data_IF_328068001092
#
_entry.id   IF_328068001092
#
_cell.length_a   1.000
_cell.length_b   1.000
_cell.length_c   1.000
_cell.angle_alpha   90.00
_cell.angle_beta   90.00
_cell.angle_gamma   90.00
#
_symmetry.space_group_name_H-M   'P 1'
#
loop_
_entity.id
_entity.type
_entity.pdbx_description
1 polymer ?
#
# COMPACT_ATOMS: atom_id res chain seq x y z
N UNK A 1 15.18 -29.25 -2.76
CA UNK A 1 14.51 -29.00 -3.46
C UNK A 1 13.64 -27.19 -2.51
N UNK A 2 14.26 -26.35 -2.76
CA UNK A 2 13.71 -24.75 -1.69
C UNK A 2 12.16 -25.23 -2.26
N UNK A 3 11.69 -24.91 -0.39
CA UNK A 3 10.41 -24.70 -0.72
C UNK A 3 9.53 -23.50 -1.38
N UNK A 4 9.31 -23.23 -2.34
CA UNK A 4 8.71 -22.26 -3.09
C UNK A 4 7.50 -21.90 -2.08
N UNK A 5 7.85 -20.53 -1.45
CA UNK A 5 6.48 -20.28 -0.67
C UNK A 5 6.05 -19.52 -1.68
N UNK A 6 4.86 -20.07 -1.85
CA UNK A 6 3.69 -19.60 -2.78
C UNK A 6 2.97 -18.28 -1.89
N UNK A 7 3.61 -17.33 -0.92
CA UNK A 7 2.88 -16.51 -0.48
C UNK A 7 3.37 -15.33 -0.39
N UNK A 8 4.49 -15.37 -0.79
CA UNK A 8 5.39 -14.26 -1.39
C UNK A 8 4.86 -13.11 -2.01
N UNK A 9 5.10 -11.80 -2.12
CA UNK A 9 4.30 -11.23 -3.12
C UNK A 9 5.27 -11.37 -4.18
N UNK A 10 6.10 -11.55 -4.18
CA UNK A 10 7.17 -12.02 -5.69
C UNK A 10 5.99 -12.97 -6.52
N UNK A 11 5.57 -14.10 -5.76
CA UNK A 11 4.95 -15.31 -5.93
C UNK A 11 3.81 -15.24 -6.52
N UNK A 12 3.09 -14.07 -5.83
CA UNK A 12 1.89 -13.55 -5.97
C UNK A 12 1.70 -12.73 -7.30
N UNK A 13 2.54 -11.94 -7.61
CA UNK A 13 2.68 -10.76 -8.67
C UNK A 13 3.28 -11.65 -9.40
N UNK A 14 4.04 -12.85 -9.65
CA UNK A 14 4.30 -14.10 -10.49
C UNK A 14 3.38 -14.68 -11.21
N UNK A 15 2.13 -14.76 -10.94
CA UNK A 15 1.67 -15.88 -10.86
C UNK A 15 0.08 -14.91 -11.02
N UNK A 16 -0.10 -13.44 -11.32
CA UNK A 16 -1.83 -12.74 -11.59
C UNK A 16 -0.98 -11.89 -12.30
N UNK A 17 -2.37 -11.56 -13.16
CA UNK A 17 -2.43 -10.65 -14.31
C UNK A 17 -2.51 -9.22 -13.95
N UNK A 18 -2.49 -9.12 -12.89
CA UNK A 18 -2.33 -7.76 -12.41
C UNK A 18 -2.24 -7.14 -11.06
N UNK A 19 -1.01 -6.57 -10.43
CA UNK A 19 -0.97 -6.01 -9.21
C UNK A 19 -0.89 -4.49 -8.84
N UNK A 20 -1.80 -4.20 -7.95
CA UNK A 20 -1.98 -2.37 -8.08
C UNK A 20 -1.23 -2.50 -6.53
N UNK A 21 -0.61 -1.45 -6.11
CA UNK A 21 0.33 -1.11 -5.12
C UNK A 21 -0.63 0.25 -4.87
N UNK A 22 -0.92 0.25 -3.57
CA UNK A 22 -1.88 1.11 -2.64
C UNK A 22 -0.54 2.65 -2.45
N UNK A 23 -0.77 3.72 -1.93
CA UNK A 23 0.10 4.12 -1.49
C UNK A 23 0.39 3.85 0.47
N UNK A 24 -0.20 3.06 0.95
CA UNK A 24 0.04 2.16 2.26
C UNK A 24 1.32 1.89 2.48
N UNK A 25 1.39 1.10 1.24
CA UNK A 25 2.55 0.09 1.55
C UNK A 25 3.82 0.75 1.12
N UNK A 26 3.94 2.19 0.75
CA UNK A 26 5.19 2.88 0.50
C UNK A 26 5.92 3.24 1.65
N UNK A 27 5.54 3.05 2.83
CA UNK A 27 6.57 3.44 3.92
C UNK A 27 6.23 2.03 4.78
N UNK A 28 7.11 2.08 6.20
CA UNK A 28 7.07 1.23 7.08
C UNK A 28 6.15 2.12 8.03
N UNK A 29 5.15 1.25 8.53
CA UNK A 29 4.28 1.94 10.04
C UNK A 29 5.34 1.83 10.90
N UNK A 30 5.53 2.42 11.88
CA UNK A 30 6.49 2.85 12.98
C UNK A 30 5.70 2.75 14.01
N UNK A 31 5.92 1.69 15.08
CA UNK A 31 5.69 1.82 16.35
C UNK A 31 6.51 2.90 16.89
N UNK A 32 5.74 3.88 17.83
CA UNK A 32 6.31 4.78 18.63
C UNK A 32 6.22 3.81 20.00
N UNK A 33 7.26 4.15 20.84
CA UNK A 33 7.41 3.82 22.90
C UNK A 33 6.21 4.46 23.45
N UNK A 34 5.50 3.58 24.33
CA UNK A 34 5.14 3.86 25.16
C UNK A 34 5.22 5.08 25.95
N UNK A 35 3.98 5.74 25.74
CA UNK A 35 3.77 6.90 26.52
C UNK A 35 2.40 5.92 28.32
N UNK A 36 3.04 5.91 29.09
CA UNK A 36 2.49 5.10 30.42
C UNK A 36 0.75 5.48 30.08
N UNK A 37 0.12 4.45 29.81
CA UNK A 37 -1.19 4.29 30.08
C UNK A 37 -2.18 4.20 28.53
N UNK A 38 -1.50 4.72 27.47
CA UNK A 38 -2.02 4.33 25.76
C UNK A 38 -1.61 3.54 25.19
N UNK A 39 -1.98 2.88 24.36
CA UNK A 39 -1.41 1.48 23.44
C UNK A 39 -0.52 2.29 22.68
N UNK A 40 0.11 1.08 21.63
CA UNK A 40 1.31 1.89 20.40
C UNK A 40 0.40 2.36 19.78
N UNK A 41 1.27 3.79 19.76
CA UNK A 41 0.40 4.87 18.48
C UNK A 41 1.13 4.34 17.26
N UNK A 42 0.78 4.33 16.35
CA UNK A 42 1.45 3.84 14.98
C UNK A 42 1.46 4.93 13.90
N UNK A 43 2.35 5.51 13.48
CA UNK A 43 2.71 6.61 12.67
C UNK A 43 3.64 6.26 11.29
N UNK A 44 3.11 6.62 10.19
CA UNK A 44 3.85 6.74 8.95
C UNK A 44 5.12 7.54 9.07
N UNK A 45 5.86 6.84 7.65
CA UNK A 45 7.47 7.51 8.05
C UNK A 45 7.62 8.85 7.90
N UNK A 46 6.12 9.65 7.06
CA UNK A 46 6.16 10.80 6.53
C UNK A 46 6.07 11.68 7.93
N UNK A 47 5.08 11.47 8.74
CA UNK A 47 4.74 12.19 9.93
C UNK A 47 5.97 12.09 10.46
N UNK A 48 6.58 11.00 10.69
CA UNK A 48 8.00 10.86 11.82
C UNK A 48 9.34 11.66 10.71
N UNK A 49 9.31 11.94 9.58
CA UNK A 49 9.89 12.96 9.09
C UNK A 49 9.51 15.02 9.75
N UNK A 50 8.09 14.35 9.61
CA UNK A 50 7.57 16.18 10.08
C UNK A 50 7.69 16.63 11.25
N UNK A 51 8.29 14.87 12.59
CA UNK A 51 8.66 15.91 13.80
C UNK A 51 9.95 16.00 14.13
N UNK A 52 11.20 15.81 12.74
CA UNK A 52 12.30 15.48 13.23
C UNK A 52 13.01 17.49 12.41
N UNK A 53 13.94 17.79 13.34
CA UNK A 53 14.10 19.26 13.46
C UNK A 53 16.20 18.97 13.47
N UNK A 54 16.61 18.14 13.28
CA UNK A 54 17.82 17.76 13.51
C UNK A 54 18.04 16.38 12.91
N UNK A 55 19.03 15.94 12.45
CA UNK A 55 19.84 15.25 11.04
C UNK A 55 19.99 14.17 12.74
N UNK A 56 20.60 14.18 13.68
CA UNK A 56 20.69 14.04 14.81
C UNK A 56 19.71 12.95 15.64
N UNK A 57 18.62 13.61 15.51
CA UNK A 57 17.34 12.91 15.88
C UNK A 57 16.59 12.08 15.73
N UNK A 58 17.02 11.72 14.26
CA UNK A 58 16.47 10.22 12.89
C UNK A 58 17.59 9.19 14.13
N UNK A 59 16.73 7.97 14.23
CA UNK A 59 16.64 6.70 14.59
C UNK A 59 17.10 6.15 13.55
N UNK A 60 18.71 5.67 14.02
CA UNK A 60 19.35 5.26 12.81
C UNK A 60 19.00 3.93 12.39
N UNK A 61 18.04 2.58 12.91
CA UNK A 61 17.54 1.53 12.84
C UNK A 61 16.63 1.69 12.04
N UNK A 62 15.54 2.94 12.37
CA UNK A 62 14.41 3.28 12.02
C UNK A 62 14.91 3.59 10.47
N UNK A 63 15.99 4.40 10.04
CA UNK A 63 16.57 4.36 9.03
C UNK A 63 17.00 3.42 8.06
N UNK A 64 17.54 2.88 8.69
CA UNK A 64 18.39 1.61 7.84
C UNK A 64 16.80 0.43 7.40
N UNK A 65 15.81 0.40 8.55
CA UNK A 65 14.39 -0.34 8.05
C UNK A 65 14.08 -0.04 6.73
N UNK A 66 13.55 1.53 6.97
CA UNK A 66 13.03 1.99 5.89
C UNK A 66 14.06 2.05 4.59
N UNK A 67 15.40 2.00 4.64
CA UNK A 67 15.95 1.88 3.31
C UNK A 67 15.49 0.47 2.73
N UNK A 68 16.33 -0.99 3.79
CA UNK A 68 15.97 -2.19 3.41
C UNK A 68 14.18 -1.80 2.47
N UNK A 69 13.26 -1.32 3.43
CA UNK A 69 11.91 -1.64 2.70
C UNK A 69 11.85 -0.88 1.26
N UNK A 70 12.63 0.02 0.71
CA UNK A 70 12.48 0.83 0.01
C UNK A 70 13.39 0.10 -0.90
N UNK A 71 14.24 -0.63 -0.73
CA UNK A 71 15.05 -1.03 -1.72
C UNK A 71 14.32 -2.67 -2.45
N UNK A 72 14.03 -3.12 -1.14
CA UNK A 72 12.94 -4.44 -1.80
C UNK A 72 11.53 -4.16 -2.40
N UNK A 73 11.35 -3.32 -1.98
CA UNK A 73 9.96 -2.43 -2.95
C UNK A 73 10.46 -2.04 -4.57
N UNK A 74 11.20 -1.25 -4.54
CA UNK A 74 12.15 -0.90 -5.93
C UNK A 74 12.60 -2.14 -6.68
N UNK A 75 13.08 -3.00 -5.97
CA UNK A 75 13.47 -4.82 -6.52
C UNK A 75 12.75 -5.12 -7.25
N UNK A 76 11.15 -5.16 -6.49
CA UNK A 76 9.89 -5.56 -6.84
C UNK A 76 9.80 -5.29 -8.36
N UNK A 77 8.99 -3.78 -7.74
CA UNK A 77 8.64 -2.80 -9.00
C UNK A 77 9.47 -3.32 -10.38
N UNK A 78 11.03 -2.87 -10.02
CA UNK A 78 11.63 -3.42 -11.25
C UNK A 78 11.77 -4.59 -12.11
N UNK A 79 11.41 -5.68 -11.14
CA UNK A 79 11.47 -7.38 -11.31
C UNK A 79 10.02 -7.65 -12.26
N UNK A 80 8.97 -6.97 -12.09
CA UNK A 80 7.95 -7.62 -12.42
C UNK A 80 6.93 -6.50 -12.89
N UNK A 81 6.69 -7.00 -14.39
CA UNK A 81 5.81 -5.58 -15.27
C UNK A 81 4.76 -5.47 -15.27
N UNK A 82 3.99 -6.70 -14.27
CA UNK A 82 2.39 -6.86 -13.74
C UNK A 82 2.16 -5.62 -12.76
N UNK A 83 2.92 -4.74 -12.24
CA UNK A 83 3.16 -4.04 -11.30
C UNK A 83 2.34 -2.63 -11.46
N UNK A 84 1.53 -2.20 -11.03
CA UNK A 84 0.84 -0.71 -11.44
C UNK A 84 0.94 -0.14 -10.07
N UNK A 85 0.27 1.23 -10.31
CA UNK A 85 -0.21 2.15 -9.21
C UNK A 85 -1.85 2.83 -10.35
N UNK A 86 -2.88 3.04 -9.59
CA UNK A 86 -3.62 3.90 -9.55
C UNK A 86 -3.35 5.23 -9.88
N UNK A 87 -3.30 6.04 -10.71
CA UNK A 87 -3.43 7.95 -10.98
C UNK A 87 -3.48 8.38 -9.59
N UNK A 88 -4.52 8.38 -9.11
CA UNK A 88 -5.55 8.85 -7.87
C UNK A 88 -3.89 8.44 -6.11
N UNK A 89 -4.01 7.12 -6.99
CA UNK A 89 -3.52 6.73 -5.48
C UNK A 89 -1.28 7.05 -5.77
N UNK A 90 -0.90 7.53 -7.37
CA UNK A 90 0.19 8.07 -7.61
C UNK A 90 0.33 9.41 -7.00
N UNK A 91 -1.02 10.18 -6.97
CA UNK A 91 -1.34 11.51 -6.85
C UNK A 91 -1.10 11.76 -5.44
N UNK A 92 -1.25 11.04 -4.03
CA UNK A 92 -1.11 11.20 -2.85
C UNK A 92 0.31 10.44 -2.85
N UNK A 93 1.10 9.44 -3.02
CA UNK A 93 2.42 9.48 -3.28
C UNK A 93 3.17 10.33 -3.97
N UNK A 94 3.20 11.33 -4.56
CA UNK A 94 3.74 12.27 -4.77
C UNK A 94 3.60 13.67 -3.83
N UNK A 95 2.64 13.67 -3.03
CA UNK A 95 3.26 14.16 -1.98
C UNK A 95 4.29 14.38 -0.49
N UNK A 96 3.41 12.69 -0.51
CA UNK A 96 4.96 11.77 0.48
C UNK A 96 6.59 12.24 -0.64
N UNK A 97 6.60 12.02 -1.46
CA UNK A 97 7.81 12.33 -2.43
C UNK A 97 8.52 13.65 -2.19
N UNK A 98 7.40 14.67 -2.41
CA UNK A 98 7.32 16.12 -2.34
C UNK A 98 8.02 16.15 -0.89
N UNK A 99 8.07 16.11 0.05
CA UNK A 99 7.61 15.78 0.98
C UNK A 99 9.36 15.04 1.56
N UNK A 100 9.69 14.05 0.97
CA UNK A 100 11.17 13.88 0.98
C UNK A 100 11.88 14.62 0.55
N UNK A 101 11.40 15.02 -0.66
CA UNK A 101 12.27 15.71 -1.51
C UNK A 101 13.05 17.22 -0.86
N UNK A 102 11.93 17.92 0.07
CA UNK A 102 11.85 19.17 0.25
C UNK A 102 12.57 18.73 1.81
N UNK A 103 12.56 18.10 2.41
CA UNK A 103 13.59 17.59 3.90
C UNK A 103 15.12 17.36 3.30
N UNK A 104 15.20 16.60 2.37
CA UNK A 104 16.27 16.36 1.39
C UNK A 104 17.05 17.52 1.01
N UNK A 105 16.77 18.72 1.19
CA UNK A 105 17.30 20.18 0.56
C UNK A 105 17.66 20.14 1.84
N UNK A 106 16.57 20.36 2.60
CA UNK A 106 17.37 21.37 4.22
C UNK A 106 18.18 20.35 4.84
N UNK A 107 18.11 18.92 4.77
CA UNK A 107 19.25 17.98 5.03
C UNK A 107 20.44 18.71 4.83
N UNK A 108 20.88 18.42 3.35
CA UNK A 108 21.85 18.60 2.41
C UNK A 108 22.52 20.12 2.79
N UNK A 109 21.88 21.22 2.81
CA UNK A 109 22.26 22.48 3.73
C UNK A 109 22.71 22.55 5.47
N UNK A 110 22.05 21.66 5.74
CA UNK A 110 23.22 21.56 7.14
C UNK A 110 24.28 20.70 6.82
N UNK A 111 24.70 19.66 6.04
CA UNK A 111 25.86 19.13 5.69
C UNK A 111 26.81 20.17 5.15
N UNK A 112 26.15 21.14 4.50
CA UNK A 112 27.01 22.27 3.89
C UNK A 112 27.51 23.37 5.01
N UNK A 113 26.60 23.51 5.56
CA UNK A 113 26.20 24.42 6.64
C UNK A 113 27.75 24.45 8.05
N UNK A 114 27.68 22.67 8.51
CA UNK A 114 28.54 21.84 9.17
C UNK A 114 29.89 21.92 8.49
N UNK A 115 30.30 22.49 8.36
CA UNK A 115 32.15 21.98 7.90
C UNK A 115 32.86 21.83 9.05
N UNK A 116 32.09 21.85 10.46
CA UNK A 116 32.68 21.71 11.39
C UNK A 116 32.28 20.18 11.91
N UNK A 117 33.22 18.94 12.16
CA UNK A 117 33.10 17.73 12.78
C UNK A 117 31.45 17.59 12.99
N UNK A 118 30.77 16.93 12.14
CA UNK A 118 29.25 16.38 12.26
C UNK A 118 30.08 14.82 12.88
N UNK A 119 29.55 14.69 14.03
CA UNK A 119 30.08 13.40 14.38
C UNK A 119 29.91 12.56 13.50
N UNK A 120 30.51 11.09 13.34
CA UNK A 120 30.54 10.24 12.57
C UNK A 120 28.61 9.64 12.43
N UNK A 121 28.07 9.57 13.29
CA UNK A 121 26.75 9.12 13.19
C UNK A 121 26.02 10.25 12.45
N UNK A 122 26.30 11.01 12.52
CA UNK A 122 25.44 12.23 11.67
C UNK A 122 25.68 12.15 10.41
N UNK A 123 26.52 11.90 10.02
CA UNK A 123 26.90 11.81 8.27
C UNK A 123 26.39 10.50 8.29
N UNK A 124 26.60 9.27 8.73
CA UNK A 124 25.87 8.41 8.36
C UNK A 124 24.38 8.95 8.08
N UNK A 125 23.34 8.94 9.24
CA UNK A 125 21.76 9.16 9.09
C UNK A 125 21.59 10.10 7.90
N UNK A 126 22.42 11.09 7.59
CA UNK A 126 22.23 12.02 6.56
C UNK A 126 21.92 11.42 5.03
N UNK A 127 23.27 9.99 5.03
CA UNK A 127 23.77 9.89 3.84
C UNK A 127 22.04 8.40 4.04
N UNK A 128 22.34 7.66 4.69
CA UNK A 128 21.10 6.99 4.49
C UNK A 128 19.53 7.73 4.30
N UNK A 129 19.36 8.76 4.43
CA UNK A 129 18.40 9.68 4.67
C UNK A 129 18.34 9.70 2.73
N UNK A 130 19.07 10.51 2.39
CA UNK A 130 19.68 10.57 0.98
C UNK A 130 19.44 9.48 -0.05
N UNK A 131 19.92 8.32 0.44
CA UNK A 131 19.38 7.36 -0.14
C UNK A 131 18.40 6.74 -0.40
N UNK A 132 17.14 6.92 1.02
CA UNK A 132 16.12 6.64 1.02
C UNK A 132 15.35 7.31 0.18
N UNK A 133 15.39 8.27 0.06
CA UNK A 133 15.46 9.85 -0.91
C UNK A 133 15.19 9.37 -2.21
N UNK A 134 16.46 9.12 -2.63
CA UNK A 134 16.93 8.82 -3.85
C UNK A 134 16.25 7.46 -4.56
N UNK A 135 15.71 6.48 -3.33
CA UNK A 135 14.97 5.17 -4.00
C UNK A 135 13.56 5.80 -4.06
N UNK A 136 12.84 6.61 -3.13
CA UNK A 136 11.47 6.81 -3.17
C UNK A 136 11.34 7.39 -4.95
N UNK A 137 12.34 8.56 -5.24
CA UNK A 137 12.30 8.89 -6.31
C UNK A 137 12.02 7.66 -7.51
N UNK A 138 13.08 7.25 -7.86
CA UNK A 138 13.45 6.05 -8.35
C UNK A 138 11.70 5.09 -8.59
N UNK A 139 11.53 5.13 -7.40
CA UNK A 139 9.72 4.32 -7.55
C UNK A 139 9.15 5.10 -8.17
N UNK A 140 8.99 6.30 -7.99
CA UNK A 140 7.76 7.61 -8.33
C UNK A 140 7.68 7.06 -10.13
N UNK A 141 8.97 7.86 -10.46
CA UNK A 141 9.45 8.07 -11.60
C UNK A 141 9.08 6.16 -12.33
N UNK A 142 9.25 5.03 -11.90
CA UNK A 142 9.06 4.15 -12.40
C UNK A 142 7.57 3.52 -12.60
N UNK A 143 7.22 4.32 -11.60
CA UNK A 143 5.46 3.63 -11.46
C UNK A 143 5.11 4.71 -12.23
N UNK A 144 5.09 5.78 -12.31
CA UNK A 144 4.25 7.08 -13.02
C UNK A 144 4.37 6.37 -14.29
N UNK A 145 5.28 5.93 -15.57
CA UNK A 145 4.94 4.82 -16.70
C UNK A 145 4.19 4.02 -16.66
N UNK A 146 4.10 3.19 -15.45
CA UNK A 146 2.92 2.03 -15.37
C UNK A 146 1.53 2.32 -14.36
N UNK A 147 1.64 3.85 -14.63
CA UNK A 147 -0.14 4.15 -14.18
C UNK A 147 -1.26 3.83 -15.24
N UNK A 148 -2.79 3.04 -14.07
CA UNK A 148 -3.53 3.28 -14.57
C UNK A 148 -4.50 4.38 -14.85
N UNK A 149 -5.08 4.90 -15.65
CA UNK A 149 -5.74 5.99 -15.18
C UNK A 149 -7.14 5.22 -14.55
N UNK A 150 -7.70 6.51 -13.71
CA UNK A 150 -8.95 6.86 -13.07
C UNK A 150 -9.97 6.70 -14.66
N UNK A 151 -10.85 6.04 -14.59
CA UNK A 151 -11.36 6.07 -15.96
C UNK A 151 -12.78 6.89 -15.62
N UNK A 152 -13.70 7.78 -16.49
CA UNK A 152 -14.57 8.71 -16.79
C UNK A 152 -15.97 8.24 -17.14
N UNK A 153 -16.74 9.14 -17.22
CA UNK A 153 -18.03 8.50 -17.10
C UNK A 153 -18.57 7.36 -18.19
N UNK A 154 -19.93 6.66 -17.17
CA UNK A 154 -20.19 5.11 -18.38
C UNK A 154 -19.48 4.13 -17.45
N UNK A 155 -18.26 4.09 -17.65
CA UNK A 155 -17.69 2.49 -17.58
C UNK A 155 -18.33 2.14 -15.87
N UNK A 156 -17.75 0.43 -16.05
CA UNK A 156 -18.28 -0.05 -15.15
C UNK A 156 -17.30 0.28 -13.84
N UNK A 157 -15.85 0.79 -13.92
CA UNK A 157 -15.30 1.29 -12.90
C UNK A 157 -15.95 2.76 -12.27
N UNK A 158 -16.78 3.62 -12.85
CA UNK A 158 -17.32 4.60 -11.86
C UNK A 158 -18.63 4.14 -11.85
N UNK A 159 -19.31 2.94 -11.86
CA UNK A 159 -20.23 2.83 -11.72
C UNK A 159 -20.21 1.23 -10.11
N UNK A 160 -18.83 0.70 -10.23
CA UNK A 160 -18.28 0.18 -8.76
C UNK A 160 -17.94 0.99 -7.67
N UNK A 161 -17.43 2.34 -8.36
CA UNK A 161 -16.99 3.17 -7.02
C UNK A 161 -18.08 4.16 -6.44
N UNK A 162 -19.09 4.59 -7.43
CA UNK A 162 -20.53 4.82 -7.06
C UNK A 162 -21.15 4.24 -6.06
N UNK A 163 -21.23 2.70 -6.19
CA UNK A 163 -21.76 1.79 -5.33
C UNK A 163 -21.07 1.60 -4.06
N UNK A 164 -19.83 1.57 -4.41
CA UNK A 164 -18.98 1.55 -3.22
C UNK A 164 -19.00 2.80 -1.75
N UNK A 165 -18.93 4.08 -2.30
CA UNK A 165 -19.75 5.01 -1.85
C UNK A 165 -20.56 4.86 -1.03
N UNK A 166 -21.96 5.08 -2.07
CA UNK A 166 -23.14 5.22 -1.65
C UNK A 166 -23.60 3.77 -0.49
N UNK A 167 -23.23 2.64 -0.67
CA UNK A 167 -22.72 1.60 0.58
C UNK A 167 -22.44 1.45 1.94
N UNK A 168 -21.06 2.72 1.75
CA UNK A 168 -20.26 2.97 2.69
C UNK A 168 -19.56 1.98 2.91
N UNK A 169 -19.13 1.22 1.57
CA UNK A 169 -17.81 -0.37 1.57
C UNK A 169 -17.10 -0.44 2.37
N UNK A 170 -16.71 1.02 2.74
CA UNK A 170 -15.37 1.21 3.50
C UNK A 170 -15.41 0.79 5.14
N UNK A 171 -16.96 0.99 5.43
CA UNK A 171 -17.52 0.93 6.88
C UNK A 171 -17.21 -0.76 6.99
N UNK A 172 -16.87 -1.46 8.13
CA UNK A 172 -16.67 -2.82 8.49
C UNK A 172 -18.02 -3.08 9.14
N UNK A 173 -18.58 -4.79 8.40
CA UNK A 173 -19.75 -5.15 8.40
C UNK A 173 -19.73 -5.96 9.57
N UNK A 174 -18.73 -6.14 10.75
CA UNK A 174 -18.78 -7.03 11.95
C UNK A 174 -17.39 -6.55 12.11
N UNK A 175 -16.91 -7.45 13.26
CA UNK A 175 -15.90 -6.86 14.21
C UNK A 175 -14.24 -7.20 13.38
N UNK A 176 -14.15 -7.85 12.07
CA UNK A 176 -13.38 -8.46 11.49
C UNK A 176 -12.13 -7.23 10.99
N UNK A 177 -12.44 -6.16 10.91
CA UNK A 177 -11.74 -5.42 10.22
C UNK A 177 -11.88 -4.06 11.10
N UNK A 178 -11.71 -3.82 11.89
CA UNK A 178 -11.98 -2.33 12.80
C UNK A 178 -11.45 -0.97 12.63
N UNK A 179 -11.36 -0.21 12.28
CA UNK A 179 -10.66 1.03 12.14
C UNK A 179 -10.97 1.88 13.88
N UNK A 180 -10.15 1.70 14.58
CA UNK A 180 -9.94 2.40 15.83
C UNK A 180 -10.48 4.23 15.90
N UNK A 181 -10.31 4.44 14.03
CA UNK A 181 -11.04 6.09 14.41
C UNK A 181 -12.25 5.43 13.83
N UNK A 182 -12.97 6.67 14.26
CA UNK A 182 -14.63 7.08 13.96
C UNK A 182 -14.92 7.33 12.42
N UNK A 183 -13.91 7.99 11.78
CA UNK A 183 -13.75 8.08 10.06
C UNK A 183 -14.67 7.67 9.45
N UNK A 184 -15.60 8.73 8.99
CA UNK A 184 -17.34 8.46 8.12
C UNK A 184 -16.95 8.66 6.50
N UNK A 185 -15.95 8.87 6.49
CA UNK A 185 -15.09 9.34 4.77
C UNK A 185 -14.04 8.39 4.13
N UNK A 186 -14.23 7.74 3.49
CA UNK A 186 -13.22 7.27 2.41
C UNK A 186 -12.79 7.88 1.73
N UNK A 187 -11.02 7.76 1.17
CA UNK A 187 -10.46 8.67 0.20
C UNK A 187 -10.94 8.19 -1.06
N UNK A 188 -10.76 9.44 -1.92
CA UNK A 188 -10.53 8.89 -3.58
C UNK A 188 -9.72 7.77 -3.74
N UNK A 189 -8.21 7.75 -3.54
CA UNK A 189 -7.32 7.12 -3.52
C UNK A 189 -7.93 5.47 -3.56
N UNK A 190 -8.42 5.37 -2.57
CA UNK A 190 -8.73 4.39 -1.46
C UNK A 190 -10.04 3.89 -2.79
N UNK A 191 -10.98 4.49 -3.04
CA UNK A 191 -11.91 4.17 -4.12
C UNK A 191 -11.80 3.77 -5.37
N UNK A 192 -10.75 4.18 -5.87
CA UNK A 192 -10.30 4.45 -7.28
C UNK A 192 -9.31 2.84 -7.74
N UNK A 193 -8.60 2.80 -6.80
CA UNK A 193 -7.51 1.73 -6.56
C UNK A 193 -8.88 -0.12 -6.18
N UNK A 194 -9.90 0.32 -5.50
CA UNK A 194 -10.39 -0.71 -5.67
C UNK A 194 -11.68 -1.10 -6.68
N UNK A 195 -12.11 -0.06 -7.31
CA UNK A 195 -12.99 0.17 -8.34
C UNK A 195 -12.24 -0.48 -9.84
N UNK A 196 -10.79 0.24 -9.76
CA UNK A 196 -9.99 -0.40 -10.47
C UNK A 196 -9.65 -1.86 -10.58
N UNK A 197 -9.63 -2.17 -9.49
CA UNK A 197 -9.44 -3.84 -9.42
C UNK A 197 -10.09 -4.24 -9.81
N UNK A 198 -11.66 -4.38 -9.56
CA UNK A 198 -12.74 -4.99 -9.91
C UNK A 198 -12.81 -4.75 -11.36
N UNK A 199 -13.03 -3.80 -11.84
CA UNK A 199 -12.69 -3.54 -13.69
C UNK A 199 -11.87 -4.22 -14.31
N UNK A 200 -10.82 -3.99 -14.09
CA UNK A 200 -9.68 -5.67 -14.34
C UNK A 200 -10.09 -6.62 -14.31
N UNK A 201 -10.90 -6.86 -13.16
CA UNK A 201 -11.17 -8.13 -12.94
C UNK A 201 -12.84 -8.56 -14.26
N UNK A 202 -13.16 -7.97 -14.91
CA UNK A 202 -14.27 -8.50 -15.77
C UNK A 202 -13.11 -8.60 -16.94
N UNK A 203 -12.04 -8.58 -16.96
CA UNK A 203 -11.18 -9.21 -18.52
C UNK A 203 -10.77 -10.21 -17.90
N UNK A 204 -10.63 -11.36 -18.83
CA UNK A 204 -10.07 -12.49 -18.28
C UNK A 204 -8.32 -12.86 -18.02
N UNK A 205 -8.39 -13.09 -17.11
CA UNK A 205 -6.84 -13.29 -16.39
C UNK A 205 -6.98 -14.49 -15.33
N UNK A 206 -5.35 -14.10 -14.15
CA UNK A 206 -5.37 -15.21 -13.57
C UNK A 206 -5.78 -14.50 -12.26
N UNK A 207 -6.06 -13.38 -11.94
CA UNK A 207 -6.22 -12.36 -11.10
C UNK A 207 -5.87 -11.37 -10.54
N UNK A 208 -6.70 -10.52 -9.88
CA UNK A 208 -6.43 -8.93 -9.51
C UNK A 208 -5.79 -8.53 -8.08
N UNK A 209 -4.80 -8.57 -7.73
CA UNK A 209 -3.95 -7.93 -6.48
C UNK A 209 -4.23 -6.79 -6.16
N UNK A 210 -4.78 -6.50 -5.09
CA UNK A 210 -4.27 -5.21 -4.13
C UNK A 210 -3.44 -5.58 -3.21
N UNK A 211 -1.86 -4.68 -3.01
CA UNK A 211 -1.41 -4.98 -1.96
C UNK A 211 -1.24 -3.54 -1.28
N UNK A 212 -1.70 -3.53 -0.09
CA UNK A 212 -2.47 -2.38 0.79
C UNK A 212 -2.50 -2.81 2.48
N UNK A 213 -1.89 -1.80 3.04
CA UNK A 213 -2.01 -1.53 4.66
C UNK A 213 -3.07 -0.94 5.02
N UNK A 214 -4.14 -0.19 4.16
CA UNK A 214 -5.06 0.50 4.63
C UNK A 214 -6.38 -0.29 4.90
N UNK A 215 -7.30 -0.58 5.88
CA UNK A 215 -7.98 -1.32 6.76
C UNK A 215 -9.60 -0.89 5.47
N UNK A 216 -9.22 0.51 5.10
CA UNK A 216 -10.43 0.95 4.12
C UNK A 216 -10.77 0.39 2.58
N UNK A 217 -9.36 0.11 2.10
CA UNK A 217 -8.89 -0.75 0.93
C UNK A 217 -9.78 -2.03 1.01
N UNK A 218 -9.07 -3.06 2.54
CA UNK A 218 -9.46 -4.54 2.71
C UNK A 218 -10.57 -4.40 2.67
N UNK A 219 -11.50 -3.58 3.54
CA UNK A 219 -13.10 -3.50 3.75
C UNK A 219 -13.52 -3.28 2.71
N UNK A 220 -13.21 -2.12 1.54
CA UNK A 220 -14.06 -1.82 -0.11
C UNK A 220 -13.70 -3.35 -0.39
N UNK A 221 -12.72 -3.80 -0.52
CA UNK A 221 -12.30 -5.20 -1.54
C UNK A 221 -12.89 -6.80 -1.23
N UNK A 222 -13.50 -6.56 0.12
CA UNK A 222 -14.11 -8.29 1.09
C UNK A 222 -15.57 -7.37 0.75
N UNK A 223 -16.07 -6.11 0.96
CA UNK A 223 -17.81 -5.94 1.38
C UNK A 223 -18.23 -6.11 -0.23
N UNK A 224 -17.66 -5.62 -1.18
CA UNK A 224 -17.83 -5.43 -2.47
C UNK A 224 -18.16 -6.63 -3.20
N UNK A 225 -16.93 -7.32 -2.91
CA UNK A 225 -17.12 -8.85 -3.28
C UNK A 225 -18.19 -9.67 -2.60
N UNK A 226 -18.46 -9.57 -1.32
CA UNK A 226 -19.40 -10.24 -0.20
C UNK A 226 -21.23 -9.43 -1.52
N UNK A 227 -21.01 -8.70 -1.76
CA UNK A 227 -22.50 -7.71 -1.93
C UNK A 227 -22.60 -8.16 -4.20
N UNK A 228 -21.18 -8.60 -4.47
CA UNK A 228 -21.54 -8.85 -5.55
C UNK A 228 -21.94 -10.25 -6.08
N UNK A 229 -21.18 -10.95 -4.80
CA UNK A 229 -22.04 -13.07 -5.14
C UNK A 229 -23.91 -12.57 -4.85
N UNK A 230 -24.29 -11.69 -3.64
CA UNK A 230 -24.78 -12.07 -2.80
C UNK A 230 -26.24 -11.01 -3.46
N UNK A 231 -26.08 -10.29 -4.15
CA UNK A 231 -26.86 -9.08 -4.77
C UNK A 231 -26.40 -8.80 -6.31
N UNK A 232 -26.16 -9.31 -6.86
CA UNK A 232 -25.72 -9.35 -8.25
C UNK A 232 -26.74 -8.04 -9.10
N UNK A 233 -27.69 -8.82 -9.25
CA UNK A 233 -28.94 -7.58 -9.81
C UNK A 233 -28.78 -6.11 -8.95
N UNK A 234 -28.32 -5.49 -8.01
CA UNK A 234 -27.79 -3.93 -7.54
C UNK A 234 -26.89 -3.72 -7.97
N UNK A 235 -25.80 -4.12 -8.97
CA UNK A 235 -24.65 -3.91 -9.44
C UNK A 235 -24.52 -4.22 -10.67
N UNK A 236 -25.65 -3.03 -11.82
CA UNK A 236 -25.47 -3.02 -13.03
C UNK A 236 -23.83 -3.05 -14.12
N UNK A 237 -23.22 -4.34 -14.38
CA UNK A 237 -22.22 -3.99 -14.53
C UNK A 237 -21.96 -4.04 -16.44
N UNK A 238 -22.98 -3.30 -16.79
CA UNK A 238 -23.07 -3.04 -18.13
C UNK A 238 -23.65 -5.02 -18.55
N UNK A 239 -23.91 -5.61 -18.07
CA UNK A 239 -24.45 -7.46 -18.36
C UNK A 239 -22.94 -8.15 -17.75
N UNK A 240 -21.68 -7.28 -17.82
CA UNK A 240 -20.85 -7.88 -17.49
C UNK A 240 -20.43 -8.91 -16.42
N UNK A 241 -19.70 -9.96 -16.06
CA UNK A 241 -19.48 -10.99 -15.20
C UNK A 241 -17.88 -11.06 -14.81
N UNK A 242 -18.03 -10.71 -13.42
CA UNK A 242 -16.00 -10.79 -12.83
C UNK A 242 -15.53 -12.30 -13.99
N UNK A 243 -14.45 -12.42 -14.39
CA UNK A 243 -13.74 -13.48 -15.30
C UNK A 243 -12.70 -13.73 -14.14
N UNK A 244 -12.22 -12.90 -13.42
CA UNK A 244 -11.21 -13.29 -12.78
C UNK A 244 -11.34 -13.02 -10.76
N UNK A 245 -10.45 -13.60 -10.09
CA UNK A 245 -10.87 -12.93 -8.78
C UNK A 245 -10.04 -11.74 -8.52
N UNK A 246 -10.69 -10.68 -7.15
CA UNK A 246 -9.86 -9.89 -6.37
C UNK A 246 -9.70 -10.23 -5.26
N UNK A 247 -8.04 -10.00 -5.15
CA UNK A 247 -7.44 -10.48 -3.62
C UNK A 247 -6.98 -8.85 -2.87
N UNK A 248 -6.81 -8.92 -1.68
CA UNK A 248 -6.50 -8.04 -1.18
C UNK A 248 -5.29 -8.57 -0.03
N UNK A 249 -4.17 -8.06 -0.34
CA UNK A 249 -3.02 -8.46 0.94
C UNK A 249 -2.31 -7.27 1.79
N UNK A 250 -2.48 -7.82 2.91
CA UNK A 250 -1.82 -6.79 4.35
C UNK A 250 -0.39 -7.77 4.13
N UNK A 251 0.57 -6.38 3.63
CA UNK A 251 1.90 -7.00 4.86
C UNK A 251 1.77 -6.65 5.83
N UNK A 252 2.32 -7.23 6.64
CA UNK A 252 2.31 -7.30 8.20
C UNK A 252 2.94 -6.18 8.87
N UNK A 253 3.22 -5.38 10.14
CA UNK A 253 2.83 -4.45 10.89
C UNK A 253 4.49 -5.03 11.62
N UNK A 254 5.61 -5.95 10.86
CA UNK A 254 6.93 -5.90 11.41
C UNK A 254 7.64 -6.59 10.57
N UNK A 255 8.22 -5.63 9.46
CA UNK A 255 9.44 -5.97 8.76
C UNK A 255 8.88 -6.90 6.96
N UNK A 256 9.38 -6.63 6.25
CA UNK A 256 9.66 -7.07 5.14
C UNK A 256 10.44 -8.23 4.92
N UNK A 257 10.25 -9.13 5.77
CA UNK A 257 11.14 -10.10 6.05
C UNK A 257 10.66 -11.04 4.86
N UNK A 258 11.40 -11.31 4.17
CA UNK A 258 11.53 -12.36 3.04
C UNK A 258 10.46 -13.63 2.88
N UNK A 259 9.41 -13.14 3.27
CA UNK A 259 8.60 -14.43 3.50
C UNK A 259 7.16 -13.19 3.79
N UNK A 260 6.28 -12.69 2.96
CA UNK A 260 4.75 -12.35 3.16
C UNK A 260 4.10 -13.81 4.01
N UNK A 261 4.12 -13.68 5.35
CA UNK A 261 3.51 -14.52 5.71
C UNK A 261 2.05 -13.50 5.66
N UNK A 262 1.37 -13.33 4.74
CA UNK A 262 0.03 -13.04 4.52
C UNK A 262 -0.93 -13.22 5.28
N UNK A 263 -1.57 -12.45 6.38
CA UNK A 263 -1.90 -12.38 7.17
C UNK A 263 -3.28 -12.58 6.47
N UNK A 264 -3.69 -12.72 5.33
CA UNK A 264 -5.26 -12.23 5.66
C UNK A 264 -5.20 -12.11 3.73
N UNK A 265 -6.21 -12.97 2.98
CA UNK A 265 -6.45 -12.99 1.54
C UNK A 265 -8.94 -12.82 1.70
N UNK A 266 -9.00 -11.91 1.33
CA UNK A 266 -10.15 -11.73 0.72
C UNK A 266 -10.48 -11.65 -0.55
N UNK A 267 -11.49 -12.16 -0.81
CA UNK A 267 -12.15 -12.76 -1.91
C UNK A 267 -13.55 -12.28 -2.46
N UNK A 268 -13.33 -11.95 -4.09
CA UNK A 268 -14.65 -11.90 -4.73
C UNK A 268 -15.47 -12.71 -4.35
N UNK A 269 -15.30 -14.16 -3.84
CA UNK A 269 -16.23 -15.27 -3.78
C UNK A 269 -17.07 -15.12 -2.19
N UNK A 270 -16.63 -13.77 -1.26
CA UNK A 270 -17.48 -13.81 0.17
C UNK A 270 -16.82 -14.89 0.62
N UNK A 271 -15.60 -15.56 0.49
CA UNK A 271 -14.58 -16.57 1.68
C UNK A 271 -13.72 -15.28 2.04
N UNK A 272 -13.62 -15.37 3.46
CA UNK A 272 -13.11 -15.08 4.20
C UNK A 272 -12.08 -16.07 5.46
N UNK A 273 -10.92 -15.94 4.84
CA UNK A 273 -9.68 -16.94 5.36
C UNK A 273 -9.30 -16.09 7.07
N UNK A 274 -10.11 -16.32 7.68
CA UNK A 274 -9.48 -15.50 8.89
C UNK A 274 -8.05 -16.58 9.53
N UNK A 275 -7.00 -15.94 9.65
CA UNK A 275 -6.16 -17.00 10.44
C UNK A 275 -5.99 -18.36 10.22
N UNK A 276 -4.84 -18.77 8.85
CA UNK A 276 -4.63 -19.63 8.79
C UNK A 276 -3.15 -19.64 8.39
N UNK A 277 -2.11 -20.49 8.90
CA UNK A 277 -0.77 -20.78 8.14
C UNK A 277 -0.82 -21.37 7.30
N UNK A 278 -0.37 -19.98 5.83
CA UNK A 278 -1.14 -21.14 4.60
C UNK A 278 -0.34 -22.64 4.50
N UNK A 279 -0.42 -23.02 3.07
CA UNK A 279 -1.31 -22.83 1.76
C UNK A 279 -2.56 -23.46 1.20
N UNK A 280 -3.32 -22.95 0.57
CA UNK A 280 -4.07 -23.90 -0.16
C UNK A 280 -4.97 -23.09 -1.32
N UNK A 281 -4.82 -23.81 -2.54
CA UNK A 281 -5.54 -22.67 -3.88
C UNK A 281 -6.85 -23.02 -3.79
#
# INVERSE_FOLDING_TARGET
MEKVTEHTIEHLAKNTSHVLLDNGVMTLDCDYKKVAGEGKIRFDFSYYLGRIRDVQEFDLERLKSQLQHSSDLSFLIHSLDNITMVDSTLEEHSIFVNHLFNNKKRFRQIKKRSKEKLKRSAKQKTNLFVEICDTYMGIYDCLSWRTIPSLSDESSFVKIRKYMEERRLHIPRGRKFVKNSGRTHVSKADLDIVAQSYNLALESGNGVVVISNDMDVINLVYNFGADYNHRRSQIDLNGQSLQQRVSVYYPANEGWVGNLNCKFKANSDGLTNGALRGPWF
#
